data_IF_771387235723
#
_entry.id   IF_771387235723
#
_cell.length_a   1.000
_cell.length_b   1.000
_cell.length_c   1.000
_cell.angle_alpha   90.00
_cell.angle_beta   90.00
_cell.angle_gamma   90.00
#
_symmetry.space_group_name_H-M   'P 1'
#
loop_
_entity.id
_entity.type
_entity.pdbx_description
1 polymer ?
#
# COMPACT_ATOMS: atom_id res chain seq x y z
N UNK A 1 12.03 8.67 2.80
CA UNK A 1 10.84 7.55 3.31
C UNK A 1 11.89 5.92 3.94
N UNK A 2 11.56 6.54 5.17
CA UNK A 2 12.67 5.80 6.53
C UNK A 2 12.24 4.42 6.03
N UNK A 3 13.24 3.57 5.39
CA UNK A 3 13.71 2.10 5.26
C UNK A 3 12.91 1.09 6.48
N UNK A 4 13.41 2.02 7.66
CA UNK A 4 12.70 1.32 9.11
C UNK A 4 11.87 0.99 9.28
N UNK A 5 10.84 2.20 8.80
CA UNK A 5 9.35 2.29 8.76
C UNK A 5 8.57 0.85 7.82
N UNK A 6 8.93 1.21 7.03
CA UNK A 6 8.69 -0.21 5.90
C UNK A 6 8.91 -1.40 6.51
N UNK A 7 9.95 -1.79 7.03
CA UNK A 7 10.44 -2.91 7.91
C UNK A 7 9.95 -3.52 9.01
N UNK A 8 9.17 -2.29 9.82
CA UNK A 8 8.44 -2.36 10.83
C UNK A 8 7.11 -2.81 10.54
N UNK A 9 6.23 -2.14 9.21
CA UNK A 9 5.21 -2.25 9.19
C UNK A 9 4.67 -4.10 8.36
N UNK A 10 5.86 -4.24 7.57
CA UNK A 10 5.78 -5.59 6.44
C UNK A 10 5.64 -6.53 7.85
N UNK A 11 6.79 -6.38 8.78
CA UNK A 11 6.50 -7.23 10.45
C UNK A 11 5.22 -7.41 10.74
N UNK A 12 4.85 -6.17 11.14
CA UNK A 12 3.36 -6.02 12.05
C UNK A 12 2.52 -6.78 11.04
N UNK A 13 2.19 -6.35 9.83
CA UNK A 13 1.06 -6.77 9.32
C UNK A 13 1.52 -8.20 8.34
N UNK A 14 2.54 -9.07 8.79
CA UNK A 14 2.87 -9.95 7.59
C UNK A 14 2.69 -10.02 6.93
N UNK A 15 3.78 -9.09 5.95
CA UNK A 15 3.44 -8.39 4.71
C UNK A 15 4.31 -9.61 3.47
N UNK A 16 3.49 -9.91 2.26
CA UNK A 16 4.41 -11.20 1.43
C UNK A 16 5.37 -10.16 0.57
N UNK A 17 5.86 -10.28 -0.41
CA UNK A 17 7.07 -9.05 -1.00
C UNK A 17 6.60 -8.23 -1.87
N UNK A 18 5.43 -8.84 -2.51
CA UNK A 18 4.49 -8.12 -3.47
C UNK A 18 3.65 -7.02 -2.65
N UNK A 19 3.07 -7.37 -1.35
CA UNK A 19 2.44 -6.43 -0.20
C UNK A 19 2.91 -5.34 0.23
N UNK A 20 4.28 -5.43 0.57
CA UNK A 20 5.70 -4.88 0.58
C UNK A 20 6.06 -3.54 -0.30
N UNK A 21 5.76 -3.92 -1.66
CA UNK A 21 5.74 -3.12 -2.96
C UNK A 21 4.54 -2.40 -3.24
N UNK A 22 3.28 -3.29 -2.58
CA UNK A 22 2.30 -2.38 -3.02
C UNK A 22 2.16 -1.29 -1.68
N UNK A 23 2.75 -1.37 -0.27
CA UNK A 23 2.30 -0.49 0.43
C UNK A 23 3.63 0.04 0.33
N UNK A 24 4.71 0.18 0.30
CA UNK A 24 5.56 1.19 -0.62
C UNK A 24 5.01 1.93 -1.36
N UNK A 25 4.37 1.53 -2.75
CA UNK A 25 4.04 2.28 -3.42
C UNK A 25 2.93 3.82 -2.43
N UNK A 26 1.84 3.45 -2.01
CA UNK A 26 1.12 4.07 -1.41
C UNK A 26 1.60 4.87 0.23
N UNK A 27 2.35 4.51 0.61
CA UNK A 27 3.33 5.17 1.25
C UNK A 27 3.65 6.56 0.47
N UNK A 28 4.36 6.21 -0.82
CA UNK A 28 4.39 7.66 -1.35
C UNK A 28 3.66 8.65 -2.02
N UNK A 29 2.16 8.26 -2.27
CA UNK A 29 0.97 8.67 -2.80
C UNK A 29 -0.04 8.68 -2.27
N UNK A 30 -0.37 7.95 -0.97
CA UNK A 30 -1.00 7.66 -0.15
C UNK A 30 -2.79 7.84 -0.75
N UNK A 31 -3.10 8.48 -1.55
CA UNK A 31 -4.22 8.16 -2.20
C UNK A 31 -4.42 8.11 -3.78
N UNK A 32 -4.68 6.76 -4.40
CA UNK A 32 -4.65 6.83 -5.60
C UNK A 32 -5.79 6.12 -6.51
N UNK A 33 -6.17 6.75 -7.37
CA UNK A 33 -7.43 6.04 -8.12
C UNK A 33 -7.35 4.58 -8.77
N UNK A 34 -8.38 4.15 -8.81
CA UNK A 34 -8.03 2.82 -9.03
C UNK A 34 -7.45 2.52 -10.09
N UNK A 35 -7.78 2.87 -11.77
CA UNK A 35 -6.94 2.38 -12.26
C UNK A 35 -5.66 2.97 -12.69
N UNK A 36 -5.59 3.62 -12.28
CA UNK A 36 -4.04 4.27 -12.09
C UNK A 36 -3.03 3.40 -11.09
N UNK A 37 -3.63 3.13 -10.13
CA UNK A 37 -2.95 2.35 -8.84
C UNK A 37 -2.39 0.64 -9.58
N UNK A 38 -3.76 0.23 -10.33
CA UNK A 38 -3.58 -0.87 -11.25
C UNK A 38 -2.63 -1.06 -12.19
N UNK A 39 -2.65 0.06 -13.22
CA UNK A 39 -2.09 0.10 -14.21
C UNK A 39 -0.17 0.05 -13.86
N UNK A 40 0.06 1.53 -12.68
CA UNK A 40 1.23 1.78 -12.26
C UNK A 40 2.22 0.42 -11.25
N UNK A 41 1.24 0.13 -10.34
CA UNK A 41 1.73 -1.85 -9.74
C UNK A 41 2.08 -2.43 -10.65
N UNK A 42 1.45 -2.63 -11.69
CA UNK A 42 1.59 -3.94 -12.96
C UNK A 42 3.08 -3.25 -13.80
N UNK A 43 2.68 -1.92 -14.09
CA UNK A 43 3.88 -1.83 -14.72
C UNK A 43 5.13 -1.22 -14.32
N UNK A 44 5.05 -0.72 -13.42
CA UNK A 44 6.20 -0.15 -12.93
C UNK A 44 6.91 -0.95 -11.83
N UNK A 45 5.97 -1.50 -10.62
CA UNK A 45 6.10 -2.05 -9.64
C UNK A 45 6.25 -3.65 -9.71
N UNK A 46 5.96 -4.56 -11.17
CA UNK A 46 6.04 -5.44 -11.50
C UNK A 46 5.08 -6.59 -10.70
N UNK A 47 3.95 -5.90 -9.97
CA UNK A 47 2.69 -6.59 -9.35
C UNK A 47 1.84 -7.48 -10.00
N UNK A 48 2.38 -8.94 -10.16
CA UNK A 48 1.77 -9.43 -11.36
C UNK A 48 -0.19 -9.42 -11.23
N UNK A 49 -0.69 -9.56 -9.94
CA UNK A 49 -2.03 -9.61 -9.53
C UNK A 49 -2.47 -8.25 -8.72
N UNK A 50 -2.27 -6.69 -9.26
CA UNK A 50 -2.08 -5.99 -7.96
C UNK A 50 -3.69 -5.67 -7.52
N UNK A 51 -4.67 -6.14 -8.42
CA UNK A 51 -5.92 -6.20 -7.59
C UNK A 51 -5.96 -6.78 -6.21
N UNK A 52 -5.42 -8.34 -6.84
CA UNK A 52 -6.13 -9.33 -5.47
C UNK A 52 -4.72 -9.01 -4.10
N UNK A 53 -3.76 -8.57 -4.76
CA UNK A 53 -2.51 -7.82 -3.54
C UNK A 53 -3.60 -6.14 -2.73
N UNK A 54 -3.93 -5.87 -3.47
CA UNK A 54 -4.60 -4.08 -2.68
C UNK A 54 -6.14 -5.26 -1.75
N UNK A 55 -6.54 -6.19 -2.08
CA UNK A 55 -7.52 -6.95 -1.26
C UNK A 55 -6.92 -7.34 -0.40
N UNK A 56 -5.83 -8.27 -0.29
CA UNK A 56 -5.47 -8.91 0.77
C UNK A 56 -5.13 -7.29 1.68
N UNK A 57 -4.56 -6.23 1.27
CA UNK A 57 -4.06 -5.25 2.03
C UNK A 57 -5.08 -4.15 2.93
N UNK A 58 -6.33 -4.44 2.09
CA UNK A 58 -7.46 -3.92 2.68
C UNK A 58 -8.16 -4.80 3.79
N UNK A 59 -7.81 -6.14 3.55
CA UNK A 59 -8.69 -6.64 4.56
C UNK A 59 -7.29 -6.78 5.95
N UNK A 60 -6.37 -6.54 5.65
CA UNK A 60 -5.36 -6.70 6.76
C UNK A 60 -5.58 -4.87 7.59
N UNK A 61 -6.07 -3.96 6.78
CA UNK A 61 -6.48 -2.60 7.19
C UNK A 61 -4.74 -1.89 7.53
N UNK A 62 -4.10 -2.20 6.35
CA UNK A 62 -2.88 -1.25 5.53
C UNK A 62 -3.46 -0.35 4.24
N UNK A 63 -4.89 -0.54 3.72
CA UNK A 63 -5.06 -0.11 2.66
C UNK A 63 -6.63 0.39 3.05
N UNK A 64 -7.18 1.47 2.36
CA UNK A 64 -8.84 1.59 2.64
C UNK A 64 -9.28 1.78 0.77
N UNK A 65 -10.46 1.21 0.99
CA UNK A 65 -11.26 1.51 -0.13
C UNK A 65 -11.99 2.86 -0.29
N UNK A 66 -12.05 3.98 -1.05
CA UNK A 66 -12.52 5.10 -1.24
C UNK A 66 -13.75 4.60 -2.81
N UNK A 67 -14.68 5.87 -2.81
CA UNK A 67 -14.71 5.69 -4.21
C UNK A 67 -13.92 6.21 -5.41
N UNK A 68 -14.04 4.97 -5.95
CA UNK A 68 -13.14 4.88 -7.39
C UNK A 68 -11.66 4.98 -6.94
N UNK A 69 -11.09 5.09 -5.71
CA UNK A 69 -9.80 5.27 -5.01
C UNK A 69 -9.42 4.07 -3.92
N UNK A 70 -7.84 3.91 -4.48
CA UNK A 70 -7.56 3.28 -2.77
C UNK A 70 -6.41 4.18 -1.96
N UNK A 71 -6.88 3.71 -0.56
CA UNK A 71 -5.50 5.08 0.36
C UNK A 71 -4.85 3.98 1.13
N UNK A 72 -3.64 4.97 1.68
CA UNK A 72 -3.28 4.51 2.27
C UNK A 72 -4.47 4.67 3.93
N UNK A 73 -4.30 3.61 5.06
CA UNK A 73 -5.14 3.66 5.98
C UNK A 73 -4.89 4.76 6.90
N UNK A 74 -5.86 5.70 7.82
CA UNK A 74 -5.21 6.65 8.62
C UNK A 74 -4.37 6.12 9.58
N UNK A 75 -4.31 4.89 10.24
CA UNK A 75 -3.58 4.89 10.83
C UNK A 75 -2.11 4.82 10.47
N UNK A 76 -1.61 4.18 9.42
CA UNK A 76 -0.17 4.62 8.70
C UNK A 76 0.10 6.05 8.77
N UNK A 77 -0.35 6.49 7.72
CA UNK A 77 -0.49 8.17 7.85
C UNK A 77 -0.20 8.46 8.89
N UNK A 78 -0.78 8.61 10.32
CA UNK A 78 -0.34 9.14 11.17
C UNK A 78 1.19 8.78 11.60
N UNK A 79 1.66 7.23 11.54
CA UNK A 79 2.88 7.08 11.73
C UNK A 79 3.90 7.42 10.65
N UNK A 80 3.29 8.24 9.68
CA UNK A 80 4.12 8.62 8.68
C UNK A 80 4.25 10.26 9.06
N UNK A 81 3.29 10.71 9.68
CA UNK A 81 3.36 12.34 9.75
C UNK A 81 4.02 12.72 11.22
N UNK A 82 4.07 11.72 12.39
CA UNK A 82 4.24 11.55 13.25
C UNK A 82 6.13 11.72 13.88
N UNK A 83 6.46 11.66 12.20
CA UNK A 83 8.30 11.38 12.40
C UNK A 83 8.95 12.74 11.42
#
# INVERSE_FOLDING_TARGET
MSRRLIKELVRRYDLDPDEAKVLEYFMRNISVGEILAIRELTAIYHVREPLKVIIRLIKKGVLTKGLGCYNLSSEIRKLLESR
#
